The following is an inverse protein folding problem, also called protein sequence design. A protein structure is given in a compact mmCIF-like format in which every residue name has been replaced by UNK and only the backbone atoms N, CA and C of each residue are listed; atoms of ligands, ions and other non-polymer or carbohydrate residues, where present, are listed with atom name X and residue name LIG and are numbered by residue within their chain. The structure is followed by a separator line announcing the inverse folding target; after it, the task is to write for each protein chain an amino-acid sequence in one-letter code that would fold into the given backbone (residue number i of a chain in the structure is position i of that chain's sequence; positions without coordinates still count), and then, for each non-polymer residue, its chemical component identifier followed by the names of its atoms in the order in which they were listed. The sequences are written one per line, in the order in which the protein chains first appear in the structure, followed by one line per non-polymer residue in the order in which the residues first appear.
data_IF_402358541187
#
_entry.id   IF_402358541187
#
_cell.length_a   1.000
_cell.length_b   1.000
_cell.length_c   1.000
_cell.angle_alpha   90.00
_cell.angle_beta   90.00
_cell.angle_gamma   90.00
#
_symmetry.space_group_name_H-M   'P 1'
#
loop_
_entity.id
_entity.type
_entity.pdbx_description
1 polymer ?
#
# COMPACT_ATOMS: atom_id res chain seq x y z
N UNK A 1 9.19 -1.23 -18.12
CA UNK A 1 8.09 -1.47 -19.53
C UNK A 1 6.68 -0.34 -19.80
N UNK A 2 5.52 -0.28 -19.55
CA UNK A 2 4.44 0.18 -20.00
C UNK A 2 4.56 1.58 -20.13
N UNK A 3 5.38 2.14 -19.20
CA UNK A 3 5.93 3.30 -19.62
C UNK A 3 6.90 4.41 -20.25
N UNK A 4 7.94 3.00 -20.32
CA UNK A 4 9.19 3.34 -21.12
C UNK A 4 9.59 2.27 -22.58
N UNK A 5 9.10 1.34 -22.12
CA UNK A 5 9.15 0.38 -23.04
C UNK A 5 7.54 -0.03 -23.36
N UNK A 6 6.76 0.35 -24.24
CA UNK A 6 5.76 -0.02 -24.19
C UNK A 6 5.33 -1.36 -25.11
N UNK A 7 5.86 -1.60 -25.93
CA UNK A 7 5.64 -2.69 -27.21
C UNK A 7 6.70 -4.22 -26.20
N UNK A 8 7.42 -4.10 -25.61
CA UNK A 8 7.92 -5.20 -24.93
C UNK A 8 6.78 -6.37 -24.60
N UNK A 9 5.41 -6.13 -24.14
CA UNK A 9 4.76 -6.79 -23.41
C UNK A 9 3.26 -6.43 -23.91
N UNK A 10 2.37 -7.40 -24.41
CA UNK A 10 0.89 -6.90 -24.57
C UNK A 10 0.12 -7.00 -23.40
N UNK A 11 0.51 -7.64 -22.15
CA UNK A 11 -0.02 -7.46 -20.83
C UNK A 11 1.04 -7.42 -19.61
N UNK A 12 0.92 -6.91 -18.94
CA UNK A 12 1.68 -6.70 -17.43
C UNK A 12 0.99 -6.98 -16.37
N UNK A 13 1.62 -7.60 -15.46
CA UNK A 13 0.65 -7.86 -13.79
C UNK A 13 2.04 -7.37 -13.27
N UNK A 14 1.25 -5.84 -12.47
CA UNK A 14 2.21 -4.83 -11.32
C UNK A 14 1.68 -5.13 -10.13
N UNK A 15 2.22 -5.57 -9.45
CA UNK A 15 1.93 -6.42 -7.69
C UNK A 15 2.34 -5.17 -6.83
N UNK A 16 2.12 -4.93 -6.17
CA UNK A 16 2.48 -3.57 -4.90
C UNK A 16 3.63 -2.65 -5.25
N UNK A 17 3.21 -2.10 -6.48
CA UNK A 17 4.24 -1.74 -7.58
C UNK A 17 5.14 -0.13 -6.62
N UNK A 18 6.82 -0.46 -6.43
CA UNK A 18 7.59 0.28 -5.60
C UNK A 18 7.56 1.93 -6.65
N UNK A 19 6.46 2.51 -7.30
CA UNK A 19 7.00 3.31 -8.38
C UNK A 19 7.19 4.86 -7.92
N UNK A 20 7.60 5.09 -6.24
CA UNK A 20 7.53 6.24 -5.38
C UNK A 20 8.80 5.29 -4.07
N UNK A 21 9.72 6.41 -4.02
CA UNK A 21 10.74 5.78 -3.02
C UNK A 21 11.14 6.23 -1.58
N UNK A 22 10.20 7.69 -0.96
CA UNK A 22 10.65 8.21 -0.10
C UNK A 22 10.05 8.32 1.32
N UNK A 23 9.26 7.06 1.21
CA UNK A 23 7.91 6.97 2.77
C UNK A 23 8.88 6.39 2.95
N UNK A 24 10.43 5.23 3.38
CA UNK A 24 10.74 4.94 4.14
C UNK A 24 11.20 5.80 5.22
N UNK A 25 12.17 6.81 4.65
CA UNK A 25 12.61 8.33 5.38
C UNK A 25 11.63 8.58 6.20
N UNK A 26 10.42 9.10 5.44
CA UNK A 26 9.34 9.46 6.67
C UNK A 26 9.05 8.40 8.09
N UNK A 27 9.15 7.53 7.78
CA UNK A 27 8.90 6.16 8.26
C UNK A 27 10.34 6.20 9.78
N UNK A 28 11.05 6.35 8.90
CA UNK A 28 12.54 6.65 9.94
C UNK A 28 12.32 7.83 10.89
N UNK A 29 12.35 8.83 10.45
CA UNK A 29 11.90 10.20 10.62
C UNK A 29 10.95 9.99 11.78
N UNK A 30 9.81 9.29 12.00
CA UNK A 30 8.85 9.04 13.08
C UNK A 30 9.67 7.87 14.01
N UNK A 31 10.44 6.56 13.89
CA UNK A 31 10.50 6.39 15.02
C UNK A 31 11.35 5.67 15.12
N UNK A 32 12.44 6.58 14.38
CA UNK A 32 13.92 5.87 14.64
C UNK A 32 14.99 7.59 14.74
N UNK A 33 14.22 8.39 14.85
CA UNK A 33 15.43 9.66 15.40
C UNK A 33 15.40 9.84 16.76
N UNK A 34 14.44 9.46 17.97
CA UNK A 34 14.79 9.51 18.96
C UNK A 34 14.18 8.45 19.70
N UNK A 35 14.21 7.53 20.76
CA UNK A 35 14.04 6.49 21.32
C UNK A 35 13.09 6.20 22.10
N UNK A 36 12.63 7.33 22.39
CA UNK A 36 11.10 7.72 23.37
C UNK A 36 10.12 7.37 22.00
N UNK A 37 10.17 7.65 20.73
CA UNK A 37 9.20 7.56 19.66
C UNK A 37 9.81 6.20 19.10
N UNK A 38 10.68 5.15 19.19
CA UNK A 38 10.89 4.45 18.73
C UNK A 38 9.34 2.74 19.58
N UNK A 39 8.92 2.64 18.40
CA UNK A 39 7.48 1.58 18.99
C UNK A 39 7.97 -0.08 18.78
N UNK A 40 8.45 -0.88 19.87
CA UNK A 40 8.68 -2.06 20.10
C UNK A 40 8.04 -2.92 19.38
N UNK A 41 8.45 -4.29 18.40
CA UNK A 41 7.58 -4.86 18.04
C UNK A 41 6.49 -5.45 18.72
N UNK A 42 6.82 -5.72 20.05
CA UNK A 42 5.96 -6.41 20.89
C UNK A 42 4.35 -5.76 20.87
N UNK A 43 4.62 -4.15 20.40
CA UNK A 43 3.40 -3.44 20.57
C UNK A 43 2.70 -3.44 19.65
N UNK A 44 3.23 -3.96 18.36
CA UNK A 44 2.13 -3.84 16.84
C UNK A 44 0.69 -4.88 16.97
N UNK A 45 0.69 -5.72 17.78
CA UNK A 45 -0.50 -6.54 18.04
C UNK A 45 -1.15 -5.69 18.63
N UNK A 46 -1.05 -4.85 19.71
CA UNK A 46 -2.26 -4.16 20.38
C UNK A 46 -2.32 -2.57 19.25
N UNK A 47 -1.53 -2.26 18.84
CA UNK A 47 -2.27 -0.96 17.74
C UNK A 47 -3.10 -1.90 16.66
N UNK A 48 -2.76 -3.23 15.94
CA UNK A 48 -3.05 -3.84 15.12
C UNK A 48 -5.13 -4.17 15.65
N UNK A 49 -4.99 -4.56 16.78
CA UNK A 49 -6.16 -4.89 17.68
C UNK A 49 -7.19 -3.75 17.58
N UNK A 50 -6.97 -2.84 18.13
CA UNK A 50 -7.09 -1.13 18.29
C UNK A 50 -8.22 -0.83 16.82
N UNK A 51 -7.21 -0.86 15.97
CA UNK A 51 -7.23 -0.46 14.20
C UNK A 51 -8.47 -1.31 13.77
N UNK A 52 -8.31 -2.60 14.14
CA UNK A 52 -9.34 -3.92 13.54
C UNK A 52 -10.59 -3.16 14.34
N UNK A 53 -10.84 -2.80 15.79
CA UNK A 53 -12.03 -3.14 16.25
C UNK A 53 -12.33 -1.49 16.15
N UNK A 54 -11.92 -0.57 16.13
CA UNK A 54 -12.03 0.80 15.18
C UNK A 54 -12.66 0.65 13.46
N UNK A 55 -12.81 -0.35 12.87
CA UNK A 55 -12.40 0.02 11.30
C UNK A 55 -13.02 -1.47 10.82
N UNK A 56 -13.00 -2.70 11.36
CA UNK A 56 -13.10 -3.91 11.16
C UNK A 56 -14.98 -3.75 10.31
N UNK A 57 -15.94 -3.47 11.23
CA UNK A 57 -17.14 -3.74 11.11
C UNK A 57 -17.53 -2.46 9.62
N UNK A 58 -16.71 -1.81 9.84
CA UNK A 58 -16.52 -0.81 8.48
C UNK A 58 -17.79 -0.78 6.94
N UNK A 59 -17.45 -1.77 6.49
CA UNK A 59 -17.98 -2.90 5.50
C UNK A 59 -19.32 -3.32 5.61
N UNK A 60 -19.57 -3.61 7.39
CA UNK A 60 -20.77 -4.28 7.53
C UNK A 60 -20.40 -6.00 7.60
N UNK A 61 -19.35 -6.31 7.85
CA UNK A 61 -18.66 -7.42 8.64
C UNK A 61 -17.69 -7.47 9.29
N UNK A 62 -17.72 -7.93 10.81
CA UNK A 62 -17.04 -8.12 11.16
C UNK A 62 -15.99 -9.61 11.13
N UNK A 63 -15.01 -9.21 10.55
CA UNK A 63 -14.11 -10.56 10.12
C UNK A 63 -12.67 -10.69 10.02
N UNK A 64 -12.17 -9.36 10.59
CA UNK A 64 -10.99 -9.20 11.08
C UNK A 64 -10.03 -8.76 10.04
N UNK A 65 -10.54 -8.11 8.81
CA UNK A 65 -10.34 -7.92 7.99
C UNK A 65 -10.70 -6.41 7.91
N UNK A 66 -9.79 -5.17 7.18
CA UNK A 66 -10.57 -3.92 6.81
C UNK A 66 -10.47 -3.80 5.28
N UNK A 67 -11.40 -4.16 4.82
CA UNK A 67 -12.08 -3.88 3.51
C UNK A 67 -12.01 -2.38 2.95
N UNK A 68 -11.61 -1.24 3.38
CA UNK A 68 -11.29 0.05 3.20
C UNK A 68 -10.58 0.71 3.88
N UNK A 69 -9.78 0.83 4.38
CA UNK A 69 -8.81 2.24 5.58
C UNK A 69 -9.06 3.42 5.23
N UNK A 70 -9.67 3.86 4.00
CA UNK A 70 -9.92 5.12 3.79
C UNK A 70 -10.96 5.48 4.57
N UNK A 71 -11.66 4.83 4.78
CA UNK A 71 -13.13 4.96 5.88
C UNK A 71 -12.93 5.09 7.66
N UNK A 72 -11.73 4.44 7.48
CA UNK A 72 -11.25 4.27 9.05
C UNK A 72 -10.72 5.33 9.57
N UNK A 73 -11.08 5.77 10.65
CA UNK A 73 -10.70 7.05 12.04
C UNK A 73 -9.86 6.70 12.88
N UNK A 74 -9.17 5.10 13.22
CA UNK A 74 -8.42 5.31 13.83
C UNK A 74 -7.61 6.17 14.47
N UNK A 75 -7.29 6.51 15.47
CA UNK A 75 -6.66 7.12 16.48
C UNK A 75 -5.37 6.64 17.31
N UNK A 76 -4.27 6.21 17.30
CA UNK A 76 -3.63 5.35 17.89
C UNK A 76 -3.46 5.81 19.87
N UNK A 77 -3.94 6.97 19.63
CA UNK A 77 -4.01 7.96 21.22
C UNK A 77 -5.08 6.73 22.12
N UNK A 78 -6.17 6.43 21.23
CA UNK A 78 -7.15 5.26 22.42
C UNK A 78 -6.11 5.10 22.79
N UNK A 79 -4.59 4.06 22.88
CA UNK A 79 -4.14 3.11 23.55
C UNK A 79 -2.77 3.93 24.30
N UNK A 80 -3.01 5.55 24.67
CA UNK A 80 -2.43 6.15 25.46
C UNK A 80 -2.33 5.46 27.11
N UNK A 81 -0.72 4.96 26.93
CA UNK A 81 -0.85 4.31 28.61
C UNK A 81 -1.37 5.29 29.74
N UNK A 82 -1.70 4.48 30.66
CA UNK A 82 -2.74 5.29 31.90
C UNK A 82 -1.84 4.84 33.32
N UNK A 83 -0.91 3.68 32.86
CA UNK A 83 0.04 3.74 33.80
C UNK A 83 1.47 3.45 33.61
N UNK A 84 1.98 2.16 34.42
CA UNK A 84 3.36 1.88 33.63
C UNK A 84 3.54 1.25 31.74
N UNK A 85 4.44 1.89 31.65
CA UNK A 85 4.74 1.24 30.08
C UNK A 85 4.73 -0.19 29.80
N UNK A 86 3.70 -0.72 28.54
CA UNK A 86 4.04 -2.31 28.30
C UNK A 86 3.65 -2.41 27.38
N UNK A 87 3.13 -3.72 26.67
CA UNK A 87 2.57 -4.44 25.14
C UNK A 87 1.41 -3.90 24.92
N UNK A 88 1.15 -3.38 25.70
CA UNK A 88 -0.90 -3.14 25.41
C UNK A 88 -0.92 -1.57 25.50
N UNK A 89 0.22 -0.61 25.62
CA UNK A 89 0.03 0.52 25.12
C UNK A 89 1.07 1.54 24.47
N UNK A 90 0.62 2.62 24.30
CA UNK A 90 1.88 3.57 23.40
C UNK A 90 2.28 4.76 24.40
N UNK A 91 2.96 5.05 24.66
CA UNK A 91 3.58 6.12 25.47
C UNK A 91 3.42 7.38 24.79
N UNK A 92 3.34 8.54 25.02
CA UNK A 92 2.83 9.79 23.98
C UNK A 92 3.68 10.18 22.87
N UNK A 93 5.24 9.71 23.05
CA UNK A 93 5.66 9.91 21.96
C UNK A 93 5.45 8.74 20.70
N UNK A 94 5.35 7.30 21.37
CA UNK A 94 5.24 6.49 20.24
C UNK A 94 3.79 7.24 19.99
N UNK A 95 2.81 7.20 20.29
CA UNK A 95 1.37 7.84 19.61
C UNK A 95 1.30 8.86 18.87
N UNK A 96 2.58 9.80 18.78
CA UNK A 96 2.90 10.55 17.63
C UNK A 96 3.80 10.19 16.35
N UNK A 97 4.95 9.43 17.05
CA UNK A 97 5.25 8.06 15.86
C UNK A 97 4.42 7.84 14.99
N UNK A 98 3.38 6.66 15.63
CA UNK A 98 2.19 6.11 15.05
C UNK A 98 1.33 6.74 14.04
N UNK A 99 0.64 8.07 14.57
CA UNK A 99 -0.15 9.24 13.80
C UNK A 99 0.91 9.48 12.51
N UNK A 100 2.18 9.56 12.56
CA UNK A 100 3.02 10.42 11.72
C UNK A 100 3.55 9.03 10.94
N UNK A 101 3.04 8.14 10.92
CA UNK A 101 3.26 6.76 10.12
C UNK A 101 2.13 6.54 9.19
N UNK A 102 0.82 7.02 9.92
CA UNK A 102 -0.48 7.11 9.20
C UNK A 102 -0.62 8.55 8.93
N UNK A 103 0.64 9.20 8.72
CA UNK A 103 -0.11 10.56 7.58
C UNK A 103 0.92 10.65 6.39
N UNK A 104 0.22 11.41 5.32
CA UNK A 104 1.39 11.66 4.20
C UNK A 104 2.27 12.40 4.56
N UNK A 105 3.34 12.33 3.86
CA UNK A 105 4.68 13.41 3.69
C UNK A 105 4.04 14.39 3.13
N UNK A 106 4.37 15.54 3.90
CA UNK A 106 4.23 17.03 2.88
C UNK A 106 5.63 17.62 3.33
N UNK A 107 5.50 18.46 2.13
CA UNK A 107 6.47 19.42 2.11
C UNK A 107 5.94 20.97 3.16
N UNK A 108 7.42 20.84 4.14
CA UNK A 108 7.06 21.49 5.16
C UNK A 108 6.78 23.24 4.73
N UNK A 109 7.09 23.69 3.57
CA UNK A 109 7.54 24.98 3.19
C UNK A 109 6.03 25.29 2.10
N UNK A 110 5.16 24.30 1.46
CA UNK A 110 4.18 24.34 0.18
C UNK A 110 3.08 23.67 0.77
N UNK A 111 2.88 22.51 2.26
CA UNK A 111 2.10 21.85 2.37
C UNK A 111 1.89 20.61 1.16
N UNK A 112 1.72 20.85 0.11
CA UNK A 112 2.13 19.87 -1.39
C UNK A 112 2.54 18.96 -0.38
N UNK A 113 1.40 17.38 -0.64
CA UNK A 113 2.11 16.01 -0.38
C UNK A 113 2.83 15.22 -1.60
N UNK A 114 4.02 15.05 -0.68
CA UNK A 114 5.47 14.56 -1.44
C UNK A 114 5.14 12.79 -1.69
N UNK A 115 3.79 11.93 -0.91
CA UNK A 115 3.83 10.91 -0.63
C UNK A 115 2.83 10.20 0.04
N UNK A 116 2.27 9.38 -0.39
CA UNK A 116 1.39 9.13 0.34
C UNK A 116 1.63 7.76 2.15
N UNK A 117 0.88 7.69 3.02
CA UNK A 117 1.07 6.99 4.33
C UNK A 117 0.83 5.57 3.95
N UNK A 118 1.18 4.78 5.16
CA UNK A 118 0.99 3.75 5.56
C UNK A 118 -0.83 3.75 6.10
N UNK A 119 -1.82 3.14 6.00
CA UNK A 119 -3.03 3.07 6.48
C UNK A 119 -3.39 2.10 7.57
N UNK A 120 -4.16 2.38 8.16
CA UNK A 120 -4.74 1.11 9.50
C UNK A 120 -4.81 -0.33 8.64
N UNK A 121 -4.14 -1.17 9.34
CA UNK A 121 -4.41 -2.57 9.18
C UNK A 121 -2.56 -3.59 8.63
N UNK A 122 -1.61 -2.09 8.80
CA UNK A 122 -0.14 -2.58 8.23
C UNK A 122 0.52 -3.07 9.67
N UNK A 123 -0.60 -2.30 10.85
CA UNK A 123 1.18 -2.38 12.03
C UNK A 123 1.93 -4.27 12.29
N UNK A 124 1.32 -4.91 11.92
CA UNK A 124 2.12 -6.20 12.10
C UNK A 124 3.40 -6.08 11.26
N UNK A 125 3.59 -5.73 10.40
CA UNK A 125 4.64 -5.10 9.50
C UNK A 125 5.52 -4.33 9.72
N UNK A 126 5.31 -2.79 10.79
CA UNK A 126 5.78 -1.89 10.67
C UNK A 126 7.52 -2.18 10.91
N UNK A 127 7.91 -3.19 11.66
CA UNK A 127 8.65 -3.56 12.00
C UNK A 127 9.80 -3.71 10.41
N UNK A 128 9.28 -4.00 9.52
CA UNK A 128 10.30 -3.87 7.82
C UNK A 128 10.79 -2.58 7.96
N UNK A 129 9.90 -1.56 7.96
CA UNK A 129 10.51 0.05 8.02
C UNK A 129 11.08 0.55 9.12
N UNK A 130 10.48 -0.07 10.43
CA UNK A 130 10.50 0.67 11.85
C UNK A 130 11.29 0.28 12.90
N UNK A 131 12.02 -1.15 12.67
CA UNK A 131 12.85 -2.01 13.66
C UNK A 131 14.08 -1.74 14.22
N UNK A 132 15.18 -1.13 12.86
CA UNK A 132 16.10 -0.65 12.96
C UNK A 132 17.02 0.43 13.19
N UNK A 133 18.30 0.89 13.26
CA UNK A 133 18.29 1.78 13.66
C UNK A 133 18.21 2.90 12.87
N UNK A 134 18.63 2.76 11.23
CA UNK A 134 18.60 3.08 10.34
C UNK A 134 17.13 2.47 9.30
N UNK A 135 16.70 3.42 8.43
CA UNK A 135 16.04 3.43 7.22
C UNK A 135 15.79 2.13 6.43
N UNK A 136 15.21 1.13 6.29
CA UNK A 136 15.35 0.21 4.92
C UNK A 136 16.43 0.42 3.78
N UNK A 137 17.12 -0.58 3.98
CA UNK A 137 18.61 -0.59 3.35
C UNK A 137 19.08 -0.24 1.88
N UNK A 138 17.76 -0.39 1.24
CA UNK A 138 17.21 -0.12 -0.21
C UNK A 138 17.30 1.40 -0.36
N UNK A 139 16.41 1.82 0.21
CA UNK A 139 16.42 3.42 0.04
C UNK A 139 17.15 3.90 0.30
N UNK A 140 17.80 4.02 1.39
CA UNK A 140 19.21 4.55 2.56
C UNK A 140 20.01 4.55 1.76
N UNK A 141 20.62 3.43 0.92
CA UNK A 141 21.68 3.09 -0.40
C UNK A 141 21.49 3.84 -1.51
N UNK A 142 20.27 4.48 -2.11
CA UNK A 142 19.22 5.37 -3.09
C UNK A 142 19.89 6.18 -2.90
N UNK A 143 19.83 6.82 -1.69
CA UNK A 143 19.92 8.21 -1.64
C UNK A 143 21.76 8.62 -1.05
N UNK A 144 22.02 7.93 -0.30
CA UNK A 144 23.56 7.63 -0.38
C UNK A 144 24.19 8.01 -1.93
N UNK A 145 24.10 6.84 -2.31
CA UNK A 145 24.88 6.66 -3.43
C UNK A 145 24.94 7.42 -5.08
N UNK A 146 23.40 7.61 -4.74
CA UNK A 146 22.62 8.08 -6.59
C UNK A 146 22.01 9.33 -6.16
N UNK A 147 21.66 9.65 -4.85
CA UNK A 147 20.76 11.15 -5.35
C UNK A 147 21.92 12.28 -4.31
N UNK A 148 22.22 11.72 -2.97
CA UNK A 148 23.53 12.53 -2.70
C UNK A 148 25.09 12.37 -3.21
N UNK A 149 24.87 11.03 -3.69
CA UNK A 149 26.40 10.85 -3.88
C UNK A 149 27.87 10.49 -3.23
N UNK A 150 26.83 10.35 -1.49
CA UNK A 150 28.02 10.31 0.06
C UNK A 150 27.63 9.54 0.76
N UNK A 151 28.65 8.09 0.41
CA UNK A 151 28.21 7.07 1.50
C UNK A 151 28.39 7.25 3.20
N UNK A 152 28.65 8.55 3.28
CA UNK A 152 28.46 8.91 5.01
C UNK A 152 27.37 9.93 5.51
N UNK A 153 26.54 10.09 4.19
CA UNK A 153 25.23 11.17 4.10
C UNK A 153 24.65 10.58 5.38
N UNK A 154 23.93 11.37 6.24
CA UNK A 154 23.16 11.19 7.45
C UNK A 154 21.93 10.98 7.33
N UNK A 155 21.01 10.30 7.18
CA UNK A 155 19.48 10.40 7.02
C UNK A 155 19.14 10.94 7.96
N UNK A 156 19.47 11.42 9.40
CA UNK A 156 18.87 12.22 10.58
C UNK A 156 18.61 13.79 9.89
N UNK A 157 19.72 13.89 9.43
CA UNK A 157 19.59 15.37 8.49
C UNK A 157 18.80 15.43 7.10
N UNK A 158 17.92 14.42 6.47
CA UNK A 158 16.95 14.69 6.15
C UNK A 158 16.12 15.71 5.63
N UNK A 159 16.09 16.75 4.51
CA UNK A 159 14.92 17.75 4.54
C UNK A 159 14.39 17.12 3.34
N UNK A 160 13.03 17.20 3.92
CA UNK A 160 12.10 16.83 3.21
C UNK A 160 11.31 17.73 1.73
N UNK A 161 12.44 18.93 2.11
CA UNK A 161 11.80 19.99 0.73
C UNK A 161 12.93 19.64 -0.14
N UNK A 162 14.02 20.23 0.48
CA UNK A 162 15.48 19.93 -0.29
C UNK A 162 15.88 18.55 -0.97
N UNK A 163 15.50 17.88 0.14
CA UNK A 163 16.02 16.62 -0.42
C UNK A 163 15.16 15.48 -1.41
N UNK A 164 13.75 15.68 -1.39
CA UNK A 164 13.27 15.09 -2.34
C UNK A 164 13.31 15.81 -3.86
N UNK A 165 13.37 17.04 -3.64
CA UNK A 165 13.43 18.32 -4.99
C UNK A 165 14.47 17.47 -5.69
N UNK A 166 15.47 17.32 -5.24
CA UNK A 166 17.29 16.82 -5.32
C UNK A 166 16.71 15.07 -6.05
N UNK A 167 16.07 14.41 -5.33
CA UNK A 167 16.18 13.09 -5.46
C UNK A 167 15.06 13.00 -6.92
N UNK A 168 14.16 14.43 -7.64
CA UNK A 168 13.45 13.64 -8.23
C UNK A 168 14.09 14.91 -9.53
N UNK A 169 15.28 15.04 -9.52
CA UNK A 169 16.14 15.77 -10.55
C UNK A 169 16.03 14.38 -11.30
N UNK A 170 16.12 14.37 -12.81
CA UNK A 170 16.37 13.50 -14.06
C UNK A 170 17.71 12.78 -14.13
N UNK A 171 18.87 13.08 -13.43
CA UNK A 171 19.92 12.55 -13.32
C UNK A 171 19.82 11.37 -12.15
N UNK A 172 19.14 11.59 -10.96
CA UNK A 172 19.19 10.78 -9.63
C UNK A 172 17.38 10.23 -9.59
N UNK A 173 16.51 10.69 -10.37
CA UNK A 173 14.85 9.91 -10.91
C UNK A 173 15.41 8.92 -11.78
N UNK A 174 15.78 7.88 -10.67
CA UNK A 174 16.45 6.50 -11.94
C UNK A 174 15.39 5.43 -11.63
N UNK A 175 14.43 5.52 -10.16
CA UNK A 175 13.96 4.46 -9.52
C UNK A 175 12.67 4.47 -9.77
N UNK A 176 12.10 6.21 -9.84
CA UNK A 176 10.31 6.17 -9.65
C UNK A 176 9.77 5.73 -10.92
N UNK A 177 8.93 5.16 -10.87
CA UNK A 177 8.15 4.90 -12.31
C UNK A 177 6.38 5.51 -12.25
N UNK A 178 6.71 6.82 -12.20
CA UNK A 178 5.25 7.68 -11.64
C UNK A 178 4.22 8.77 -12.89
N UNK A 179 5.06 7.93 -13.97
CA UNK A 179 4.25 8.55 -15.58
C UNK A 179 2.90 8.14 -16.24
N UNK A 180 1.81 8.54 -16.05
CA UNK A 180 0.07 8.66 -16.14
C UNK A 180 0.04 8.34 -17.78
N UNK A 181 1.06 9.17 -18.32
CA UNK A 181 0.99 9.03 -19.68
C UNK A 181 1.15 7.34 -20.32
N UNK A 182 0.38 6.45 -20.71
CA UNK A 182 0.30 5.11 -20.99
C UNK A 182 -0.37 5.34 -22.47
N UNK A 183 -0.24 6.25 -23.28
CA UNK A 183 -0.85 6.08 -24.60
C UNK A 183 0.26 5.44 -25.59
N UNK A 184 1.35 5.34 -25.58
CA UNK A 184 1.49 4.07 -26.44
C UNK A 184 1.67 2.86 -25.88
N UNK A 185 1.43 2.20 -24.98
CA UNK A 185 1.10 1.22 -24.34
C UNK A 185 -0.32 0.87 -24.83
N UNK A 186 -1.33 1.67 -24.20
CA UNK A 186 -2.74 1.35 -24.66
C UNK A 186 -3.19 1.48 -26.23
N UNK A 187 -1.91 2.29 -27.06
CA UNK A 187 -2.24 1.83 -28.70
C UNK A 187 -2.18 0.90 -29.23
N UNK A 188 -1.72 0.29 -28.59
CA UNK A 188 -1.39 -1.55 -29.32
C UNK A 188 -2.30 -2.46 -28.15
N UNK A 189 -3.33 -2.02 -27.62
CA UNK A 189 -3.96 -2.27 -26.95
C UNK A 189 -3.37 -3.25 -25.68
N UNK A 190 -2.55 -2.87 -24.82
CA UNK A 190 -1.70 -3.66 -23.84
C UNK A 190 -2.87 -3.08 -22.71
N UNK A 191 -2.60 -4.62 -21.73
CA UNK A 191 -3.44 -4.38 -20.15
C UNK A 191 -2.21 -4.66 -19.32
N UNK A 192 -3.06 -3.32 -18.21
CA UNK A 192 -2.67 -3.25 -16.83
C UNK A 192 -3.19 -4.11 -15.93
N UNK A 193 -2.44 -4.94 -15.43
CA UNK A 193 -3.41 -5.45 -14.01
C UNK A 193 -2.31 -5.27 -12.92
N UNK A 194 -3.27 -4.21 -12.17
CA UNK A 194 -2.70 -3.64 -10.90
C UNK A 194 -3.23 -4.54 -9.89
N UNK A 195 -2.60 -5.09 -9.03
CA UNK A 195 -3.33 -5.47 -7.41
C UNK A 195 -1.91 -4.84 -6.40
N UNK A 196 -2.82 -4.73 -5.45
CA UNK A 196 -1.91 -4.26 -3.97
C UNK A 196 -2.83 -4.67 -2.57
N UNK A 197 -2.16 -5.14 -1.55
CA UNK A 197 -2.57 -5.62 -0.62
C UNK A 197 -2.77 -4.40 0.44
N UNK A 198 -3.89 -4.40 0.93
CA UNK A 198 -4.23 -3.01 2.04
C UNK A 198 -3.23 -3.12 3.23
N UNK A 199 -2.82 -4.49 3.92
CA UNK A 199 -1.74 -4.63 5.13
C UNK A 199 0.02 -4.47 4.48
N UNK A 200 0.06 -3.64 3.83
CA UNK A 200 1.68 -3.57 2.74
C UNK A 200 2.14 -2.59 4.01
N UNK A 201 3.08 -3.20 4.43
CA UNK A 201 3.62 -2.11 5.34
C UNK A 201 5.32 -1.23 4.55
N UNK A 202 5.38 -1.88 3.56
CA UNK A 202 6.26 -1.82 2.57
C UNK A 202 6.28 -0.37 1.35
N UNK A 203 5.11 -0.54 0.81
CA UNK A 203 4.62 0.60 -0.38
C UNK A 203 3.37 0.66 0.15
N UNK A 204 2.88 2.26 0.27
CA UNK A 204 1.83 2.91 0.79
C UNK A 204 0.98 1.90 -0.33
N UNK A 205 -0.23 1.11 -0.10
CA UNK A 205 -1.51 1.02 -1.13
C UNK A 205 -2.06 2.11 -1.52
N UNK A 206 -2.08 3.32 -1.06
CA UNK A 206 -2.67 4.72 -1.46
C UNK A 206 -2.17 4.99 -2.78
N UNK A 207 -0.36 4.52 -2.40
CA UNK A 207 0.24 5.12 -3.87
C UNK A 207 -0.21 4.54 -5.39
N UNK A 208 -0.27 3.24 -5.15
CA UNK A 208 -1.53 2.55 -6.30
C UNK A 208 -2.33 2.83 -6.94
N UNK A 209 -3.27 3.51 -5.64
CA UNK A 209 -4.32 4.22 -6.11
C UNK A 209 -4.55 5.43 -6.82
N UNK A 210 -3.82 6.20 -6.28
CA UNK A 210 -3.03 7.51 -6.86
C UNK A 210 -2.17 7.47 -8.07
N UNK A 211 -1.62 6.41 -8.48
CA UNK A 211 -1.04 6.28 -9.90
C UNK A 211 -2.38 5.94 -10.67
N UNK A 212 -3.29 4.98 -10.16
CA UNK A 212 -4.39 4.32 -11.18
C UNK A 212 -5.39 5.16 -11.21
N UNK A 213 -5.14 6.07 -10.41
CA UNK A 213 -6.31 7.29 -10.77
C UNK A 213 -5.76 8.33 -11.77
N UNK A 214 -4.55 8.31 -11.37
CA UNK A 214 -3.37 9.76 -12.52
C UNK A 214 -3.63 9.08 -13.63
N UNK A 215 -3.21 7.71 -13.97
CA UNK A 215 -3.39 7.16 -15.19
C UNK A 215 -4.70 7.03 -16.29
N UNK A 216 -5.46 6.54 -15.19
CA UNK A 216 -7.37 6.96 -15.75
C UNK A 216 -7.58 8.48 -15.66
N UNK A 217 -7.35 9.42 -15.24
CA UNK A 217 -7.64 10.80 -15.47
C UNK A 217 -6.59 11.35 -17.07
N UNK A 218 -5.24 10.73 -16.81
CA UNK A 218 -4.71 11.54 -18.54
C UNK A 218 -5.11 10.78 -19.21
N UNK A 219 -5.42 9.56 -19.65
CA UNK A 219 -5.75 8.70 -20.38
C UNK A 219 -7.56 9.17 -21.21
N UNK A 220 -7.68 9.98 -20.21
CA UNK A 220 -9.62 10.57 -21.08
C UNK A 220 -10.85 9.82 -19.84
N UNK A 221 -10.28 9.04 -18.88
CA UNK A 221 -11.29 8.93 -18.22
C UNK A 221 -11.81 7.61 -18.12
N UNK A 222 -12.83 6.98 -17.08
CA UNK A 222 -12.67 5.27 -16.57
C UNK A 222 -13.37 4.56 -18.25
N UNK A 223 -14.37 5.48 -18.95
CA UNK A 223 -15.06 4.43 -19.88
C UNK A 223 -13.81 4.84 -21.69
N UNK A 224 -12.84 5.42 -21.19
CA UNK A 224 -11.90 5.16 -22.20
C UNK A 224 -10.67 3.98 -21.81
N UNK A 225 -10.33 4.03 -20.68
CA UNK A 225 -9.49 3.20 -20.20
C UNK A 225 -9.45 1.75 -19.11
N UNK A 226 -11.44 1.47 -19.11
CA UNK A 226 -11.50 0.42 -18.62
C UNK A 226 -11.15 -1.17 -19.68
N UNK A 227 -10.84 -0.92 -20.37
CA UNK A 227 -10.48 -1.98 -21.08
C UNK A 227 -8.94 -2.43 -21.16
N UNK A 228 -8.20 -1.58 -20.26
CA UNK A 228 -6.91 -1.36 -20.43
C UNK A 228 -6.31 -1.34 -19.24
N UNK A 229 -6.98 -0.82 -17.99
CA UNK A 229 -6.33 -0.82 -17.06
C UNK A 229 -7.18 -1.44 -15.75
N UNK A 230 -7.22 -2.30 -14.82
CA UNK A 230 -8.07 -2.56 -13.67
C UNK A 230 -6.62 -2.46 -12.11
N UNK A 231 -7.94 -2.35 -11.69
CA UNK A 231 -7.02 -2.13 -9.94
C UNK A 231 -7.40 -3.21 -9.17
N UNK A 232 -7.19 -3.95 -8.74
CA UNK A 232 -7.38 -4.54 -7.53
C UNK A 232 -6.80 -4.11 -5.86
N UNK A 233 -7.65 -4.68 -5.43
CA UNK A 233 -7.11 -4.32 -3.73
C UNK A 233 -7.29 -5.74 -3.14
N UNK A 234 -6.51 -5.67 -2.05
CA UNK A 234 -6.18 -7.05 -1.31
C UNK A 234 -6.49 -6.70 0.11
N UNK A 235 -7.85 -6.86 0.90
CA UNK A 235 -8.21 -6.65 2.46
C UNK A 235 -7.57 -7.99 3.03
N UNK A 236 -5.98 -7.50 4.06
CA UNK A 236 -5.50 -8.28 4.98
C UNK A 236 -4.33 -8.73 4.46
N UNK A 237 -4.18 -8.60 2.64
CA UNK A 237 -2.99 -9.18 1.86
C UNK A 237 -1.66 -8.11 2.15
N UNK A 238 -0.32 -8.78 3.09
CA UNK A 238 0.65 -7.68 3.08
C UNK A 238 1.48 -7.24 2.13
N UNK A 239 3.06 -7.32 2.06
CA UNK A 239 3.60 -6.91 0.86
C UNK A 239 3.66 -7.83 -0.08
N UNK A 240 2.95 -7.98 -1.33
CA UNK A 240 2.92 -8.80 -2.47
C UNK A 240 2.16 -10.04 -2.06
N UNK A 241 2.11 -10.48 -0.74
CA UNK A 241 1.41 -11.94 -0.70
C UNK A 241 1.39 -11.87 0.81
N UNK A 242 1.01 -13.35 1.52
CA UNK A 242 0.74 -13.34 3.14
C UNK A 242 -0.22 -11.90 3.74
N UNK A 243 -0.30 -12.42 5.11
CA UNK A 243 -1.13 -11.61 5.89
C UNK A 243 -2.51 -12.50 6.12
N UNK A 244 -3.41 -11.67 6.90
CA UNK A 244 -4.95 -12.00 7.05
C UNK A 244 -6.05 -12.51 6.46
N UNK A 245 -5.70 -12.26 5.40
CA UNK A 245 -7.21 -11.79 4.26
C UNK A 245 -6.17 -12.76 2.75
N UNK A 246 -7.09 -12.94 2.01
CA UNK A 246 -7.38 -13.74 0.91
C UNK A 246 -6.98 -13.09 -0.44
N UNK A 247 -5.42 -13.75 -0.53
CA UNK A 247 -4.61 -12.81 -1.26
C UNK A 247 -3.24 -13.77 -2.38
N UNK A 248 -4.54 -14.99 -2.45
CA UNK A 248 -3.82 -16.13 -3.67
C UNK A 248 -4.90 -15.96 -4.71
N UNK A 249 -4.72 -15.77 -6.08
CA UNK A 249 -5.37 -15.82 -7.54
C UNK A 249 -4.49 -15.92 -8.38
N UNK A 250 -4.96 -16.51 -9.63
CA UNK A 250 -4.42 -17.12 -10.23
C UNK A 250 -4.47 -15.68 -11.23
N UNK A 251 -3.21 -14.89 -10.89
CA UNK A 251 -2.69 -13.64 -11.62
C UNK A 251 -2.41 -13.86 -12.87
N UNK A 252 -2.10 -14.84 -13.50
CA UNK A 252 -1.48 -15.16 -14.99
C UNK A 252 -2.60 -15.64 -16.05
N UNK A 253 -3.33 -16.34 -15.55
CA UNK A 253 -4.64 -17.05 -15.71
C UNK A 253 -5.18 -15.92 -16.18
N UNK A 254 -5.88 -14.76 -15.19
CA UNK A 254 -6.43 -13.85 -15.53
C UNK A 254 -6.41 -12.75 -16.44
N UNK A 255 -4.54 -11.95 -16.67
CA UNK A 255 -3.93 -11.32 -17.96
C UNK A 255 -4.45 -12.14 -18.81
N UNK A 256 -3.65 -13.64 -18.90
CA UNK A 256 -3.84 -14.08 -20.30
C UNK A 256 -5.28 -14.20 -21.07
N UNK A 257 -6.62 -14.31 -20.00
CA UNK A 257 -7.93 -14.25 -20.63
C UNK A 257 -8.72 -12.88 -21.00
N UNK A 258 -7.92 -11.81 -20.12
CA UNK A 258 -7.83 -10.39 -20.89
C UNK A 258 -7.45 -9.96 -21.71
N UNK A 259 -6.38 -10.50 -22.13
CA UNK A 259 -5.04 -10.26 -23.19
C UNK A 259 -5.90 -10.99 -24.45
N UNK A 260 -6.00 -12.21 -24.24
CA UNK A 260 -6.32 -12.98 -25.48
C UNK A 260 -7.68 -12.90 -26.31
N UNK A 261 -8.62 -12.99 -25.17
CA UNK A 261 -10.00 -13.31 -25.48
C UNK A 261 -10.73 -11.84 -24.71
N UNK A 262 -10.45 -10.77 -24.43
CA UNK A 262 -11.19 -9.60 -24.64
C UNK A 262 -11.56 -9.54 -23.25
N UNK A 263 -11.53 -9.86 -22.45
CA UNK A 263 -12.62 -10.41 -21.14
C UNK A 263 -11.67 -10.05 -20.11
N UNK A 264 -11.92 -8.38 -19.64
CA UNK A 264 -11.30 -7.53 -18.74
C UNK A 264 -12.30 -8.64 -17.14
N UNK A 265 -11.32 -8.64 -15.95
CA UNK A 265 -11.99 -8.60 -15.06
C UNK A 265 -12.73 -7.79 -14.18
N UNK A 266 -13.60 -7.81 -13.98
CA UNK A 266 -14.64 -7.53 -13.30
C UNK A 266 -14.59 -7.81 -11.57
N UNK A 267 -14.23 -8.94 -11.58
CA UNK A 267 -14.07 -9.64 -10.41
C UNK A 267 -12.68 -10.64 -10.42
N UNK A 268 -12.31 -10.92 -9.39
CA UNK A 268 -11.62 -12.07 -9.12
C UNK A 268 -11.27 -12.62 -7.62
N UNK A 269 -11.69 -13.96 -7.92
CA UNK A 269 -11.66 -14.60 -6.62
C UNK A 269 -10.45 -14.84 -6.24
N UNK A 270 -10.05 -14.37 -5.00
CA UNK A 270 -8.94 -14.64 -3.89
C UNK A 270 -9.37 -16.04 -2.76
N UNK A 271 -8.61 -16.06 -2.26
CA UNK A 271 -8.08 -17.30 -1.02
C UNK A 271 -7.21 -16.95 -0.50
N UNK A 272 -7.78 -17.18 0.68
CA UNK A 272 -6.37 -17.43 2.36
C UNK A 272 -6.45 -19.01 2.54
N UNK A 273 -5.54 -19.20 3.03
CA UNK A 273 -5.18 -20.45 3.42
C UNK A 273 -4.14 -20.61 4.70
N UNK A 274 -4.69 -21.31 5.66
CA UNK A 274 -4.05 -21.96 6.92
C UNK A 274 -3.48 -23.25 6.72
N UNK A 275 -2.22 -23.71 6.85
CA UNK A 275 -1.67 -24.79 6.84
C UNK A 275 -1.91 -25.52 5.64
N UNK A 276 -1.98 -25.54 4.31
CA UNK A 276 -2.15 -25.01 3.38
C UNK A 276 -3.84 -25.97 2.75
N UNK A 277 -4.98 -25.33 3.37
CA UNK A 277 -6.63 -25.44 3.51
C UNK A 277 -6.95 -24.27 3.07
N UNK A 278 -7.57 -24.31 2.37
CA UNK A 278 -8.36 -22.68 1.95
C UNK A 278 -9.32 -22.52 3.02
N UNK A 279 -9.69 -21.45 3.81
CA UNK A 279 -9.85 -21.09 5.01
C UNK A 279 -11.28 -20.15 4.42
N UNK A 280 -10.65 -19.35 3.83
CA UNK A 280 -11.55 -18.25 3.27
C UNK A 280 -11.09 -17.84 1.95
N UNK A 281 -12.49 -17.46 1.34
CA UNK A 281 -12.41 -16.83 -0.37
C UNK A 281 -13.45 -15.30 -0.33
N UNK A 282 -12.99 -14.69 -0.72
CA UNK A 282 -13.39 -12.81 -1.58
C UNK A 282 -13.23 -12.76 -2.90
N UNK A 283 -14.28 -12.14 -3.09
CA UNK A 283 -14.26 -11.56 -4.80
C UNK A 283 -13.40 -9.83 -4.53
N UNK A 284 -12.33 -10.29 -5.12
CA UNK A 284 -11.51 -8.91 -5.16
C UNK A 284 -12.20 -8.25 -6.06
N UNK A 285 -12.70 -7.31 -6.02
CA UNK A 285 -13.18 -5.82 -7.13
C UNK A 285 -12.16 -5.09 -7.68
N UNK A 286 -12.91 -4.96 -9.27
CA UNK A 286 -12.18 -3.91 -9.84
C UNK A 286 -12.86 -2.70 -8.82
N UNK A 287 -11.47 -1.48 -8.98
CA UNK A 287 -11.63 -0.61 -8.11
C UNK A 287 -12.38 0.42 -9.03
N UNK A 288 -13.41 1.30 -7.83
CA UNK A 288 -13.24 1.35 -6.81
C UNK A 288 -14.65 0.78 -6.12
N UNK A 289 -14.67 -0.27 -6.74
CA UNK A 289 -15.71 -1.23 -5.80
C UNK A 289 -14.99 -2.11 -4.85
N UNK A 290 -15.74 -2.19 -3.58
CA UNK A 290 -15.56 -3.07 -2.36
C UNK A 290 -15.96 -4.29 -2.43
N UNK A 291 -15.69 -5.28 -2.03
CA UNK A 291 -16.51 -6.57 -1.69
C UNK A 291 -17.39 -6.50 -0.32
N UNK A 292 -18.88 -6.09 -0.72
CA UNK A 292 -19.99 -5.95 0.14
C UNK A 292 -20.35 -7.30 0.56
N UNK A 293 -20.38 -7.94 1.90
CA UNK A 293 -21.16 -8.92 2.40
C UNK A 293 -22.98 -8.87 2.01
N UNK A 294 -23.44 -9.91 1.72
CA UNK A 294 -25.20 -9.87 0.82
C UNK A 294 -26.01 -9.81 2.29
N UNK A 295 -25.17 -10.17 3.73
CA UNK A 295 -26.39 -10.11 5.05
C UNK A 295 -25.99 -11.74 5.10
N UNK A 296 -26.38 -12.47 4.50
CA UNK A 296 -26.65 -14.24 4.55
C UNK A 296 -25.62 -14.95 4.22
N UNK A 297 -25.23 -16.45 4.78
CA UNK A 297 -24.35 -17.20 4.34
C UNK A 297 -22.75 -17.22 5.05
N UNK A 298 -22.08 -17.72 4.88
CA UNK A 298 -20.93 -18.08 5.92
C UNK A 298 -19.83 -16.53 5.47
N UNK A 299 -19.08 -16.01 5.99
CA UNK A 299 -18.38 -14.99 5.94
C UNK A 299 -16.99 -15.88 5.43
N UNK A 300 -16.45 -16.75 5.00
CA UNK A 300 -15.67 -17.05 4.91
C UNK A 300 -15.76 -17.95 3.18
N UNK A 301 -16.84 -17.10 2.57
CA UNK A 301 -17.36 -17.88 1.33
C UNK A 301 -18.00 -16.47 0.09
N UNK A 302 -16.84 -16.37 -0.67
CA UNK A 302 -16.73 -15.22 -1.86
C UNK A 302 -18.27 -15.79 -2.68
N UNK A 303 -18.96 -16.11 -2.55
CA UNK A 303 -20.38 -16.22 -3.24
C UNK A 303 -21.43 -15.80 -2.31
N UNK A 304 -20.98 -15.34 -0.70
CA UNK A 304 -21.96 -14.44 -0.21
C UNK A 304 -21.80 -12.68 -0.14
N UNK A 305 -20.70 -12.53 -1.21
CA UNK A 305 -20.38 -10.90 -1.61
C UNK A 305 -20.77 -11.08 -2.87
N UNK A 306 -20.77 -9.42 -2.83
CA UNK A 306 -20.84 -8.79 -4.10
C UNK A 306 -20.10 -7.52 -4.57
N UNK A 307 -19.47 -7.22 -5.72
CA UNK A 307 -19.12 -5.85 -5.66
C UNK A 307 -19.62 -5.08 -6.04
N UNK A 308 -19.92 -3.92 -5.09
CA UNK A 308 -20.45 -2.42 -5.16
C UNK A 308 -19.81 -1.47 -5.17
#
# INVERSE_FOLDING_TARGET
EAQMFPNDYDGIIAGAPANRTAMPLWIASAALKDKDSYIPTSKYPAIHEAALKSCDALDGVKDGLIEDPRQCKFDPKVLLCKAEDNASCLTAPQVEAARKIYSPGKNPRTGKELFPSLVPGTELGWGIQAAGPDPSANIFDHYKYVVYKDPHWDWRTFDFDKGIERAEKPENNVMNATDPDLKEFFAHNGKLLLYHGWSDPQVATLNTIKYYESVVGTMGGASKTSNNIRLFLEPGMGHCRGGEGPNVFDKVGTREQWVEKGTAPDQIIASHSTNGKVDRTRPLCAYPKIAQYKGSGSIDDAANFVCK
#
